data_IF_884866748156
#
_entry.id   IF_884866748156
#
_cell.length_a   1.000
_cell.length_b   1.000
_cell.length_c   1.000
_cell.angle_alpha   90.00
_cell.angle_beta   90.00
_cell.angle_gamma   90.00
#
_symmetry.space_group_name_H-M   'P 1'
#
loop_
_entity.id
_entity.type
_entity.pdbx_description
1 polymer ?
#
# COMPACT_ATOMS: atom_id res chain seq x y z
N UNK A 1 -6.23 3.79 -0.04
CA UNK A 1 -6.23 2.94 0.39
C UNK A 1 -6.07 1.84 -0.21
N UNK A 2 -5.33 0.69 -0.45
CA UNK A 2 -5.77 -0.61 -1.48
C UNK A 2 -7.29 -1.03 -1.16
N UNK A 3 -8.17 -1.02 -0.56
CA UNK A 3 -9.21 -1.05 -0.43
C UNK A 3 -10.23 -0.30 -1.81
N UNK A 4 -9.50 0.21 -2.42
CA UNK A 4 -10.30 1.09 -3.47
C UNK A 4 -9.72 0.83 -4.67
N UNK A 5 -8.72 0.25 -4.78
CA UNK A 5 -8.29 -0.50 -6.49
C UNK A 5 -7.95 -2.08 -5.95
N UNK A 6 -7.80 -2.83 -5.07
CA UNK A 6 -7.67 -4.02 -5.42
C UNK A 6 -8.68 -5.04 -5.55
N UNK A 7 -10.15 -4.20 -5.26
CA UNK A 7 -11.35 -4.97 -5.80
C UNK A 7 -11.70 -5.10 -7.31
N UNK A 8 -11.22 -3.94 -7.98
CA UNK A 8 -10.95 -3.42 -9.43
C UNK A 8 -10.44 -4.59 -10.36
N UNK A 9 -9.16 -4.85 -9.35
CA UNK A 9 -7.71 -5.86 -10.19
C UNK A 9 -7.09 -4.95 -11.15
N UNK A 10 -7.94 -4.01 -11.63
CA UNK A 10 -6.97 -2.96 -12.27
C UNK A 10 -5.80 -2.40 -12.20
N UNK A 11 -5.48 -1.75 -11.01
CA UNK A 11 -4.49 -1.48 -10.83
C UNK A 11 -2.93 -2.23 -10.84
N UNK A 12 -3.04 -3.61 -10.27
CA UNK A 12 -1.77 -4.55 -10.24
C UNK A 12 -1.68 -4.82 -11.79
N UNK A 13 -2.49 -5.11 -12.81
CA UNK A 13 -2.51 -5.14 -14.24
C UNK A 13 -1.98 -3.91 -14.79
N UNK A 14 -2.27 -2.61 -14.26
CA UNK A 14 -1.69 -1.53 -15.02
C UNK A 14 -0.09 -1.31 -14.71
N UNK A 15 0.45 -1.68 -13.12
CA UNK A 15 1.65 -1.80 -12.61
C UNK A 15 2.55 -2.67 -13.69
N UNK A 16 1.74 -4.15 -13.83
CA UNK A 16 2.63 -4.63 -14.62
C UNK A 16 2.82 -4.21 -15.89
N UNK A 17 1.64 -3.76 -16.37
CA UNK A 17 1.60 -3.29 -17.71
C UNK A 17 2.63 -2.04 -18.48
N UNK A 18 2.95 -1.15 -17.02
CA UNK A 18 3.93 -0.13 -16.90
C UNK A 18 5.57 -0.54 -16.85
N UNK A 19 5.45 -1.90 -17.07
CA UNK A 19 7.02 -2.48 -17.63
C UNK A 19 7.40 -1.53 -18.39
N UNK A 20 8.93 -1.37 -18.26
CA UNK A 20 9.97 -0.55 -19.13
C UNK A 20 9.77 1.14 -18.95
N UNK A 21 8.83 1.28 -19.02
CA UNK A 21 8.59 2.71 -18.29
C UNK A 21 8.90 3.39 -17.21
N UNK A 22 9.04 4.66 -17.37
CA UNK A 22 9.77 5.49 -16.06
C UNK A 22 8.85 5.18 -15.14
N UNK A 23 9.25 5.03 -13.61
CA UNK A 23 8.60 5.48 -12.58
C UNK A 23 8.85 6.63 -11.80
N UNK A 24 8.20 7.02 -11.03
CA UNK A 24 8.26 8.36 -10.19
C UNK A 24 9.83 7.91 -8.99
N UNK A 25 10.41 8.96 -8.65
CA UNK A 25 11.60 8.93 -7.68
C UNK A 25 11.31 8.34 -6.24
N UNK A 26 10.35 8.23 -6.11
CA UNK A 26 9.77 7.73 -4.79
C UNK A 26 8.20 7.26 -4.79
N UNK A 27 7.90 6.53 -4.33
CA UNK A 27 6.12 5.46 -4.06
C UNK A 27 6.36 4.98 -2.69
N UNK A 28 5.39 5.61 -2.34
CA UNK A 28 4.15 5.58 -0.62
C UNK A 28 3.07 4.68 -0.67
N UNK A 29 3.15 3.21 -0.25
CA UNK A 29 2.30 2.43 -1.00
C UNK A 29 2.15 1.92 0.71
N UNK A 30 0.73 2.29 1.57
CA UNK A 30 0.30 1.77 2.43
C UNK A 30 -1.12 1.44 3.00
N UNK A 31 -1.43 0.64 3.81
CA UNK A 31 -2.60 0.25 4.66
C UNK A 31 -2.95 -0.42 5.52
N UNK A 32 -4.12 0.03 6.13
CA UNK A 32 -4.60 -0.90 7.54
C UNK A 32 -4.51 -2.82 7.34
N UNK A 33 -4.62 -3.41 8.09
CA UNK A 33 -5.13 -4.24 8.48
C UNK A 33 -6.25 -4.99 8.89
N UNK A 34 -7.25 -4.38 8.85
CA UNK A 34 -8.71 -3.93 9.24
C UNK A 34 -9.04 -3.46 8.33
N UNK A 35 -9.21 -2.99 6.99
CA UNK A 35 -9.93 -2.12 6.07
C UNK A 35 -11.34 -2.54 5.94
N UNK A 36 -11.35 -4.04 5.63
CA UNK A 36 -12.91 -4.48 5.63
C UNK A 36 -13.50 -4.36 7.26
N UNK A 37 -13.04 -5.60 7.80
CA UNK A 37 -14.14 -5.79 9.86
C UNK A 37 -14.35 -5.27 10.40
N UNK A 38 -13.37 -3.41 10.53
CA UNK A 38 -13.23 -2.49 11.33
C UNK A 38 -14.57 -2.11 11.13
N UNK A 39 -14.39 -1.29 9.26
CA UNK A 39 -15.68 -0.55 8.62
C UNK A 39 -16.78 -1.43 8.75
N UNK A 40 -16.66 -2.62 8.60
CA UNK A 40 -18.29 -3.03 7.90
C UNK A 40 -19.24 -3.74 9.48
N UNK A 41 -18.14 -3.77 10.73
CA UNK A 41 -18.08 -4.71 11.49
C UNK A 41 -18.18 -6.38 11.14
N UNK A 42 -18.03 -6.60 10.17
CA UNK A 42 -18.06 -7.66 10.05
C UNK A 42 -16.98 -8.64 10.66
N UNK A 43 -16.66 -9.11 11.90
CA UNK A 43 -15.40 -9.81 12.58
C UNK A 43 -15.48 -11.56 12.29
N UNK A 44 -16.55 -11.90 11.40
CA UNK A 44 -16.82 -13.27 10.91
C UNK A 44 -15.10 -13.86 10.30
N UNK A 45 -15.25 -15.32 9.44
CA UNK A 45 -14.33 -15.52 8.82
C UNK A 45 -14.36 -14.71 7.50
N UNK A 46 -15.74 -14.27 6.50
CA UNK A 46 -16.19 -13.75 5.94
C UNK A 46 -15.18 -11.95 5.55
N UNK A 47 -15.61 -11.08 6.75
CA UNK A 47 -14.76 -10.44 6.76
C UNK A 47 -13.17 -10.47 6.47
N UNK A 48 -12.73 -11.43 7.53
CA UNK A 48 -11.32 -11.98 8.01
C UNK A 48 -10.55 -12.55 6.44
N UNK A 49 -10.85 -13.11 5.50
CA UNK A 49 -10.67 -13.49 4.46
C UNK A 49 -10.74 -12.04 3.27
N UNK A 50 -11.44 -11.09 3.26
CA UNK A 50 -11.31 -9.63 2.77
C UNK A 50 -10.46 -9.07 3.25
N UNK A 51 -10.12 -8.93 4.40
CA UNK A 51 -8.63 -8.39 5.32
C UNK A 51 -7.46 -8.92 4.25
N UNK A 52 -7.85 -10.54 4.63
CA UNK A 52 -6.46 -11.02 4.18
C UNK A 52 -6.38 -10.56 2.50
N UNK A 53 -7.53 -10.81 1.82
CA UNK A 53 -7.18 -10.56 0.26
C UNK A 53 -6.45 -8.96 0.16
N UNK A 54 -6.88 -8.06 0.87
CA UNK A 54 -6.67 -6.58 0.89
C UNK A 54 -5.28 -6.52 1.03
N UNK A 55 -4.82 -6.90 2.18
CA UNK A 55 -3.09 -7.50 2.77
C UNK A 55 -1.85 -7.85 1.77
N UNK A 56 -2.57 -9.10 0.79
CA UNK A 56 -2.36 -9.76 -0.20
C UNK A 56 -1.99 -8.68 -1.49
N UNK A 57 -3.11 -8.16 -1.74
CA UNK A 57 -2.85 -7.19 -3.12
C UNK A 57 -2.21 -6.18 -2.70
N UNK A 58 -1.55 -5.77 -1.51
CA UNK A 58 -1.02 -4.66 -1.26
C UNK A 58 0.83 -5.28 -1.55
N UNK A 59 0.97 -6.36 -1.08
CA UNK A 59 2.09 -6.89 -0.98
C UNK A 59 2.38 -7.16 -2.56
N UNK A 60 1.35 -7.92 -3.16
CA UNK A 60 1.77 -7.99 -4.68
C UNK A 60 2.26 -6.96 -5.22
N UNK A 61 1.38 -5.75 -5.47
CA UNK A 61 1.00 -4.31 -6.23
C UNK A 61 3.09 -4.12 -5.71
N UNK A 62 3.67 -4.48 -4.59
CA UNK A 62 4.91 -3.64 -4.06
C UNK A 62 5.47 -4.80 -4.61
N UNK A 63 5.89 -6.01 -4.39
CA UNK A 63 6.78 -7.14 -5.13
C UNK A 63 6.27 -6.72 -7.05
N UNK A 64 5.66 -6.22 -7.69
CA UNK A 64 5.57 -5.90 -8.67
C UNK A 64 6.60 -4.55 -9.02
N UNK A 65 6.42 -3.45 -8.63
CA UNK A 65 7.12 -2.20 -8.47
C UNK A 65 8.78 -2.39 -8.45
N UNK A 66 9.12 -3.32 -7.22
CA UNK A 66 10.12 -3.78 -6.56
C UNK A 66 10.85 -4.28 -8.02
N UNK A 67 9.94 -5.14 -8.81
CA UNK A 67 10.49 -6.02 -9.61
C UNK A 67 10.95 -5.10 -11.25
N UNK A 68 10.51 -4.00 -10.91
CA UNK A 68 10.30 -2.92 -12.21
C UNK A 68 11.44 -1.92 -11.94
N UNK A 69 12.13 -2.37 -10.72
CA UNK A 69 13.29 -1.11 -10.44
C UNK A 69 12.91 -0.25 -9.27
N UNK A 70 11.92 -0.34 -8.92
CA UNK A 70 10.96 0.41 -7.45
C UNK A 70 11.66 0.11 -6.44
N UNK A 71 12.85 -0.12 -6.09
CA UNK A 71 13.77 -0.79 -4.77
C UNK A 71 13.10 0.17 -3.86
N UNK A 72 13.67 -0.51 -2.86
CA UNK A 72 13.59 -0.05 -1.19
C UNK A 72 13.92 1.26 -0.89
N UNK A 73 14.68 1.64 -1.80
CA UNK A 73 15.37 3.12 -1.98
C UNK A 73 14.26 4.67 -2.28
N UNK A 74 13.46 3.89 -2.94
CA UNK A 74 12.66 4.81 -4.12
C UNK A 74 11.00 3.63 -3.73
N UNK A 75 10.66 2.93 -2.71
CA UNK A 75 8.86 2.13 -2.24
C UNK A 75 9.49 2.07 -0.86
N UNK A 76 9.09 3.12 0.00
CA UNK A 76 8.39 2.36 1.59
C UNK A 76 6.84 1.72 1.22
N UNK A 77 6.64 0.65 1.75
CA UNK A 77 5.46 -0.09 1.78
C UNK A 77 5.26 -0.64 2.94
N UNK A 78 3.83 -0.80 3.28
CA UNK A 78 3.91 -1.35 4.72
C UNK A 78 2.33 -2.03 4.99
N UNK A 79 1.77 -3.09 5.19
CA UNK A 79 0.88 -3.28 6.02
C UNK A 79 0.58 -3.15 7.48
N UNK A 80 0.07 -1.85 8.06
CA UNK A 80 -0.65 -1.74 9.73
C UNK A 80 -1.29 -2.34 10.49
N UNK A 81 -0.77 -3.26 11.02
CA UNK A 81 -1.39 -4.39 11.81
C UNK A 81 -2.64 -3.38 12.60
N UNK A 82 -4.14 -4.01 12.44
CA UNK A 82 -4.70 -3.52 13.22
C UNK A 82 -5.64 -2.17 12.74
N UNK A 83 -5.11 -1.50 12.02
CA UNK A 83 -5.65 -0.36 11.19
C UNK A 83 -6.55 -0.14 10.24
N UNK A 84 -7.73 0.73 10.65
CA UNK A 84 -9.18 0.54 9.50
C UNK A 84 -9.41 1.07 8.44
N UNK A 85 -9.94 1.59 7.61
CA UNK A 85 -9.94 2.12 6.49
C UNK A 85 -10.72 3.45 7.39
N UNK A 86 -9.87 4.37 8.19
CA UNK A 86 -10.36 5.43 8.30
C UNK A 86 -9.49 6.55 8.10
N UNK A 87 -10.15 8.32 8.74
CA UNK A 87 -9.08 9.18 8.75
C UNK A 87 -8.27 9.21 9.24
N UNK A 88 -8.51 8.81 10.71
CA UNK A 88 -8.18 8.70 12.16
C UNK A 88 -6.40 7.81 12.06
N UNK A 89 -6.79 6.54 11.38
CA UNK A 89 -5.79 5.92 11.11
C UNK A 89 -4.57 6.52 9.78
N UNK A 90 -5.14 6.79 8.90
CA UNK A 90 -4.71 7.32 7.83
C UNK A 90 -4.17 8.55 8.43
N UNK A 91 -4.38 9.52 9.34
CA UNK A 91 -4.23 10.56 9.88
C UNK A 91 -2.60 9.93 10.81
N UNK A 92 -2.39 9.03 11.39
CA UNK A 92 -1.12 8.32 11.91
C UNK A 92 -0.04 7.98 10.77
N UNK A 93 -0.73 7.55 9.69
CA UNK A 93 0.16 7.19 8.58
C UNK A 93 1.03 8.45 7.98
N UNK A 94 0.37 9.56 7.50
CA UNK A 94 0.52 10.97 6.72
C UNK A 94 1.66 10.93 7.12
N UNK A 95 2.11 11.55 8.10
CA UNK A 95 3.41 11.87 8.78
C UNK A 95 4.50 11.53 8.08
N UNK A 96 4.16 10.00 8.32
CA UNK A 96 4.89 8.79 7.66
C UNK A 96 5.89 9.05 5.96
N UNK A 97 4.38 8.68 5.75
CA UNK A 97 4.31 9.68 4.31
C UNK A 97 4.74 10.55 3.57
N UNK A 98 4.77 11.54 4.17
CA UNK A 98 5.05 12.89 3.60
C UNK A 98 6.63 12.84 3.97
N UNK A 99 7.26 12.70 5.34
CA UNK A 99 8.49 12.51 5.21
C UNK A 99 9.45 11.55 4.13
N UNK A 100 8.44 10.35 4.14
CA UNK A 100 9.11 9.66 2.74
C UNK A 100 9.81 10.38 1.47
N UNK A 101 8.07 11.18 1.33
CA UNK A 101 7.78 11.48 -0.16
C UNK A 101 8.76 12.76 -0.06
N UNK A 102 9.09 13.88 0.35
CA UNK A 102 9.23 15.08 0.19
C UNK A 102 10.36 15.31 1.15
N UNK A 103 10.82 14.57 2.58
CA UNK A 103 12.38 14.26 3.14
C UNK A 103 13.43 14.73 2.24
N UNK A 104 14.27 15.32 2.90
CA UNK A 104 15.77 15.55 1.88
C UNK A 104 16.36 13.61 2.16
N UNK A 105 16.90 13.39 0.90
CA UNK A 105 17.88 12.10 0.70
C UNK A 105 19.02 12.97 1.94
N UNK A 106 19.60 11.72 3.01
CA UNK A 106 20.47 11.87 3.56
C UNK A 106 21.90 11.66 2.57
N UNK A 107 23.12 12.30 2.49
CA UNK A 107 23.72 11.70 1.06
C UNK A 107 24.24 10.53 1.23
N UNK A 108 24.20 9.87 0.21
CA UNK A 108 24.11 8.69 -0.39
C UNK A 108 25.72 8.48 0.04
N UNK A 109 25.63 7.17 0.93
CA UNK A 109 27.09 6.75 1.53
C UNK A 109 27.36 6.16 0.72
#
# INVERSE_FOLDING_TARGET
SPSFWACDGRTTSDVAAHAGKPWPERVYLAMGGCEYTATRQDTGEAGSKCDRFLAAATEECAGLLEAQGVHAQRLDWHVEPGAAHSERDWRRRLPRALRWLLGERGPAA
#
